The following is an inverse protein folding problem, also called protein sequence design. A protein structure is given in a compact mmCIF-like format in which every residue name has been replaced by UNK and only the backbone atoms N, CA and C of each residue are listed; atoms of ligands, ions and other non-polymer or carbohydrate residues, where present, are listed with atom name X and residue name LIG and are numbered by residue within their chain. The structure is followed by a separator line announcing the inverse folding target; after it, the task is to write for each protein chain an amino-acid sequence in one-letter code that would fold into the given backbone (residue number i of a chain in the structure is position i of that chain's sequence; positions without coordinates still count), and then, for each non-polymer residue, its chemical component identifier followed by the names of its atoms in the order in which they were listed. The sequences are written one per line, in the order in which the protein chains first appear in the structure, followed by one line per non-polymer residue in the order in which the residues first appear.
data_IF_839004350709
#
_entry.id   IF_839004350709
#
_cell.length_a   1.000
_cell.length_b   1.000
_cell.length_c   1.000
_cell.angle_alpha   90.00
_cell.angle_beta   90.00
_cell.angle_gamma   90.00
#
_symmetry.space_group_name_H-M   'P 1'
#
loop_
_entity.id
_entity.type
_entity.pdbx_description
1 polymer ?
#
# COMPACT_ATOMS: atom_id res chain seq x y z
N UNK A 1 3.06 -1.26 7.34
CA UNK A 1 2.15 -1.25 8.60
C UNK A 1 2.44 -2.58 9.69
N UNK A 2 2.23 -2.37 11.13
CA UNK A 2 2.11 -3.41 11.79
C UNK A 2 1.35 -3.23 13.00
N UNK A 3 0.92 -4.16 14.03
CA UNK A 3 0.20 -4.07 15.35
C UNK A 3 1.27 -3.88 16.60
N UNK A 4 0.76 -2.80 17.24
CA UNK A 4 1.90 -2.43 18.48
C UNK A 4 0.80 -3.47 19.75
N UNK A 5 1.29 -3.93 20.56
CA UNK A 5 0.74 -4.92 21.38
C UNK A 5 1.60 -4.53 22.92
N UNK A 6 1.21 -4.51 23.74
CA UNK A 6 1.66 -4.72 25.20
C UNK A 6 1.58 -6.21 26.07
N UNK A 7 2.63 -6.61 26.03
CA UNK A 7 3.31 -7.70 26.68
C UNK A 7 3.71 -7.73 27.93
N UNK A 8 2.10 -8.02 29.07
CA UNK A 8 2.49 -8.31 30.39
C UNK A 8 3.35 -9.77 31.09
N UNK A 9 3.51 -10.41 30.30
CA UNK A 9 3.93 -11.73 30.31
C UNK A 9 5.83 -11.64 29.98
N UNK A 10 6.21 -10.81 29.96
CA UNK A 10 8.12 -10.73 29.44
C UNK A 10 8.54 -10.10 30.29
N UNK A 11 7.94 -9.20 31.06
CA UNK A 11 8.69 -8.60 32.14
C UNK A 11 8.14 -8.36 33.62
N UNK A 12 8.76 -8.63 35.02
CA UNK A 12 8.28 -8.50 35.73
C UNK A 12 8.15 -7.30 36.06
N UNK A 13 8.86 -6.29 35.27
CA UNK A 13 9.07 -4.81 35.52
C UNK A 13 7.75 -3.98 35.29
N UNK A 14 6.86 -4.44 34.43
CA UNK A 14 6.32 -3.74 33.26
C UNK A 14 5.73 -4.69 32.29
N UNK A 15 4.62 -3.65 31.14
CA UNK A 15 4.65 -4.02 29.55
C UNK A 15 6.05 -3.69 28.64
N UNK A 16 6.19 -4.78 28.17
CA UNK A 16 6.88 -4.98 27.10
C UNK A 16 6.32 -4.42 25.97
N UNK A 17 6.66 -3.28 25.29
CA UNK A 17 5.91 -3.08 23.44
C UNK A 17 6.64 -3.84 22.84
N UNK A 18 5.43 -4.72 21.73
CA UNK A 18 6.07 -5.79 21.17
C UNK A 18 5.25 -5.17 19.91
N UNK A 19 5.91 -5.82 18.74
CA UNK A 19 4.88 -5.69 17.31
C UNK A 19 5.20 -6.54 16.22
N UNK A 20 4.07 -6.58 15.76
CA UNK A 20 4.01 -7.51 14.84
C UNK A 20 4.32 -6.97 13.66
N UNK A 21 4.28 -7.73 12.21
CA UNK A 21 4.27 -6.64 10.71
C UNK A 21 2.46 -7.54 9.93
N UNK A 22 1.98 -6.53 9.78
CA UNK A 22 0.52 -7.13 8.72
C UNK A 22 1.35 -7.19 7.71
N UNK A 23 0.93 -8.23 7.10
CA UNK A 23 0.85 -8.95 5.42
C UNK A 23 -0.31 -9.77 5.39
N UNK A 24 -0.33 -9.86 3.67
CA UNK A 24 -1.37 -10.97 3.26
C UNK A 24 -0.56 -11.94 3.09
N UNK A 25 -1.17 -13.17 3.22
CA UNK A 25 -0.86 -14.36 2.70
C UNK A 25 -0.87 -14.63 1.51
N UNK A 26 0.13 -14.20 0.47
CA UNK A 26 -0.18 -14.14 -1.25
C UNK A 26 1.18 -15.39 -1.17
N UNK A 27 0.53 -15.84 -2.06
CA UNK A 27 1.14 -17.32 -2.64
C UNK A 27 0.69 -17.72 -4.14
N UNK A 28 1.91 -18.27 -5.04
CA UNK A 28 1.26 -18.51 -6.30
C UNK A 28 0.06 -19.39 -6.58
N UNK A 29 -0.25 -20.25 -5.60
CA UNK A 29 -1.28 -20.93 -6.09
C UNK A 29 -2.62 -20.12 -4.88
N UNK A 30 -2.46 -19.33 -4.01
CA UNK A 30 -3.15 -18.32 -3.22
C UNK A 30 -2.93 -16.88 -4.07
N UNK A 31 -3.41 -16.56 -4.89
CA UNK A 31 -3.21 -15.19 -5.22
C UNK A 31 -4.37 -14.26 -4.82
N UNK A 32 -3.70 -12.74 -3.98
CA UNK A 32 -4.92 -11.71 -3.85
C UNK A 32 -5.85 -11.42 -4.38
N UNK A 33 -6.88 -11.94 -4.43
CA UNK A 33 -8.36 -11.19 -4.77
C UNK A 33 -8.56 -9.75 -4.70
N UNK A 34 -8.59 -8.95 -5.62
CA UNK A 34 -9.39 -7.61 -5.50
C UNK A 34 -10.19 -7.74 -6.54
N UNK A 35 -11.55 -7.26 -5.80
CA UNK A 35 -12.95 -7.56 -6.01
C UNK A 35 -13.12 -5.43 -6.17
N UNK A 36 -13.19 -5.15 -7.49
CA UNK A 36 -14.18 -3.32 -7.50
C UNK A 36 -15.56 -3.67 -7.79
N UNK A 37 -16.12 -3.09 -6.93
CA UNK A 37 -17.39 -2.56 -6.71
C UNK A 37 -18.43 -2.21 -8.01
N UNK A 38 -19.50 -3.04 -8.62
CA UNK A 38 -20.05 -2.55 -9.64
C UNK A 38 -20.68 -1.12 -9.57
N UNK A 39 -20.62 -0.46 -8.62
CA UNK A 39 -20.99 1.31 -8.22
C UNK A 39 -20.15 2.12 -8.85
N UNK A 40 -19.03 1.45 -9.05
CA UNK A 40 -17.29 2.60 -9.42
C UNK A 40 -17.75 2.44 -10.98
N UNK A 41 -17.59 4.25 -11.39
CA UNK A 41 -17.63 4.64 -12.62
C UNK A 41 -16.87 3.54 -13.07
N UNK A 42 -17.42 3.38 -14.81
CA UNK A 42 -16.77 2.52 -15.96
C UNK A 42 -15.24 3.11 -16.14
N UNK A 43 -14.95 4.34 -16.44
CA UNK A 43 -14.14 5.12 -16.78
C UNK A 43 -12.70 5.31 -15.46
N UNK A 44 -13.44 5.18 -14.27
CA UNK A 44 -12.46 4.96 -12.87
C UNK A 44 -12.27 3.18 -13.09
N UNK A 45 -12.74 2.45 -13.36
CA UNK A 45 -12.11 0.88 -13.33
C UNK A 45 -11.72 0.68 -13.81
N UNK A 46 -11.19 1.28 -14.88
CA UNK A 46 -9.92 0.77 -15.76
C UNK A 46 -8.60 1.53 -15.65
N UNK A 47 -8.74 2.57 -14.53
CA UNK A 47 -7.30 3.20 -13.87
C UNK A 47 -7.34 2.35 -12.33
N UNK A 48 -8.09 1.79 -12.05
CA UNK A 48 -8.29 1.37 -10.36
C UNK A 48 -7.37 -0.06 -11.03
N UNK A 49 -7.98 -1.09 -11.75
CA UNK A 49 -7.08 -1.88 -12.35
C UNK A 49 -5.79 -1.84 -12.78
N UNK A 50 -5.60 -0.93 -13.42
CA UNK A 50 -4.13 -0.29 -13.95
C UNK A 50 -3.46 0.75 -12.27
N UNK A 51 -3.88 0.67 -11.54
CA UNK A 51 -2.45 1.16 -9.81
C UNK A 51 -2.47 -0.44 -9.59
N UNK A 52 -4.05 -1.26 -9.32
CA UNK A 52 -3.74 -2.10 -8.79
C UNK A 52 -2.89 -3.18 -9.21
N UNK A 53 -2.80 -3.61 -10.63
CA UNK A 53 -2.00 -4.54 -11.14
C UNK A 53 -0.41 -3.99 -11.11
N UNK A 54 -0.35 -2.99 -11.44
CA UNK A 54 1.18 -2.84 -11.43
C UNK A 54 2.05 -3.06 -10.36
N UNK A 55 1.49 -3.36 -9.19
CA UNK A 55 1.85 -4.43 -8.27
C UNK A 55 2.75 -5.50 -8.85
N UNK A 56 2.17 -6.36 -9.61
CA UNK A 56 2.42 -7.38 -9.85
C UNK A 56 3.79 -7.56 -10.32
N UNK A 57 4.22 -6.69 -10.95
CA UNK A 57 5.55 -6.32 -11.56
C UNK A 57 6.28 -6.42 -10.11
N UNK A 58 6.03 -5.68 -8.67
CA UNK A 58 7.02 -5.96 -7.91
C UNK A 58 7.17 -7.14 -7.45
N UNK A 59 5.87 -8.19 -7.21
CA UNK A 59 5.85 -9.35 -6.40
C UNK A 59 6.36 -10.32 -7.53
N UNK A 60 6.48 -9.63 -9.20
CA UNK A 60 7.32 -11.01 -9.92
C UNK A 60 9.18 -10.92 -9.27
N UNK A 61 9.21 -9.61 -9.05
CA UNK A 61 10.69 -9.51 -8.65
C UNK A 61 10.98 -10.15 -7.70
N UNK A 62 10.13 -10.30 -6.42
CA UNK A 62 10.08 -11.09 -5.26
C UNK A 62 9.82 -12.51 -6.10
N UNK A 63 9.83 -13.27 -6.90
CA UNK A 63 9.92 -14.98 -7.38
C UNK A 63 8.23 -15.20 -7.21
N UNK A 64 6.75 -14.12 -7.05
CA UNK A 64 5.82 -14.32 -7.08
C UNK A 64 4.97 -13.84 -7.75
N UNK A 65 4.56 -14.87 -9.45
CA UNK A 65 3.86 -14.16 -10.30
C UNK A 65 2.52 -14.43 -10.05
N UNK A 66 1.56 -13.42 -10.70
CA UNK A 66 0.19 -13.63 -10.65
C UNK A 66 -0.22 -13.43 -9.37
N UNK A 67 0.69 -12.62 -8.36
CA UNK A 67 0.33 -12.27 -7.00
C UNK A 67 -1.33 -11.79 -6.46
N UNK A 68 -1.29 -10.99 -7.28
CA UNK A 68 -3.14 -10.07 -7.75
C UNK A 68 -3.59 -10.20 -8.63
N UNK A 69 -5.01 -10.52 -8.55
CA UNK A 69 -6.10 -11.01 -9.78
C UNK A 69 -7.13 -9.76 -9.15
N UNK A 70 -7.62 -9.49 -10.26
CA UNK A 70 -9.02 -8.73 -10.53
C UNK A 70 -9.94 -9.32 -10.59
N UNK A 71 -11.22 -9.12 -9.55
CA UNK A 71 -12.00 -9.86 -9.91
C UNK A 71 -13.70 -8.97 -10.09
N UNK A 72 -14.20 -8.69 -11.15
CA UNK A 72 -14.94 -7.18 -11.49
C UNK A 72 -16.02 -8.33 -11.46
N UNK A 73 -17.48 -7.37 -10.88
CA UNK A 73 -18.75 -7.26 -10.68
C UNK A 73 -19.19 -8.28 -9.62
N UNK A 74 -18.31 -8.34 -8.50
CA UNK A 74 -18.49 -9.30 -7.21
C UNK A 74 -19.39 -8.24 -6.32
N UNK A 75 -20.93 -9.37 -6.74
CA UNK A 75 -21.65 -8.35 -5.56
C UNK A 75 -21.61 -9.56 -3.85
N UNK A 76 -20.67 -8.40 -3.55
CA UNK A 76 -20.18 -8.59 -2.00
C UNK A 76 -20.82 -9.07 -0.72
N UNK A 77 -21.79 -9.55 -1.10
CA UNK A 77 -22.67 -10.07 -0.15
C UNK A 77 -22.22 -11.17 1.11
N UNK A 78 -21.21 -11.51 1.11
CA UNK A 78 -20.66 -11.99 1.93
C UNK A 78 -18.87 -11.24 2.24
N UNK A 79 -18.06 -10.58 3.02
CA UNK A 79 -17.25 -10.35 3.39
C UNK A 79 -16.30 -11.74 3.46
N UNK A 80 -15.55 -12.31 2.54
CA UNK A 80 -14.67 -12.99 1.97
C UNK A 80 -13.68 -13.38 2.44
N UNK A 81 -12.45 -14.16 3.47
CA UNK A 81 -11.49 -13.85 3.97
C UNK A 81 -10.28 -13.81 2.52
N UNK A 82 -9.28 -13.07 2.81
CA UNK A 82 -8.33 -13.31 2.00
C UNK A 82 -8.74 -12.16 0.63
N UNK A 83 -9.74 -11.02 0.67
CA UNK A 83 -10.10 -10.37 -0.46
C UNK A 83 -9.43 -8.62 0.12
N UNK A 84 -9.67 -8.34 -1.26
CA UNK A 84 -9.47 -6.42 -1.24
C UNK A 84 -10.63 -6.24 -1.80
N UNK A 85 -11.26 -5.55 -1.14
CA UNK A 85 -12.79 -4.72 -2.08
C UNK A 85 -12.27 -3.28 -1.98
N UNK A 86 -12.85 -2.76 -2.98
CA UNK A 86 -12.46 -1.31 -3.86
C UNK A 86 -14.01 -0.93 -4.10
N UNK A 87 -14.76 -0.43 -2.95
CA UNK A 87 -15.93 0.11 -3.29
C UNK A 87 -15.65 1.71 -3.55
N UNK A 88 -17.35 2.34 -4.31
CA UNK A 88 -17.45 3.40 -3.94
C UNK A 88 -18.47 3.93 -3.54
N UNK A 89 -18.37 5.41 -3.13
CA UNK A 89 -19.23 6.40 -2.17
C UNK A 89 -19.14 7.30 -2.58
N UNK A 90 -20.74 7.55 -3.64
CA UNK A 90 -20.99 9.25 -4.12
C UNK A 90 -20.88 10.08 -3.27
N UNK A 91 -21.17 10.20 -1.70
CA UNK A 91 -21.06 11.43 -0.40
C UNK A 91 -20.18 11.75 0.29
N UNK A 92 -18.88 10.22 -0.29
CA UNK A 92 -17.89 11.28 0.74
C UNK A 92 -16.98 11.66 -0.62
N UNK A 93 -16.36 12.53 0.39
CA UNK A 93 -15.10 13.55 -0.40
C UNK A 93 -14.18 12.84 -0.35
N UNK A 94 -13.34 11.89 0.57
CA UNK A 94 -12.05 11.58 0.89
C UNK A 94 -12.30 9.48 0.25
N UNK A 95 -11.20 9.30 1.10
CA UNK A 95 -10.89 7.62 0.85
C UNK A 95 -11.04 7.42 2.05
N UNK A 96 -11.37 6.36 2.54
CA UNK A 96 -11.55 5.83 3.98
C UNK A 96 -11.06 4.27 4.00
N UNK A 97 -9.80 3.40 4.63
CA UNK A 97 -9.32 2.30 4.46
C UNK A 97 -10.12 1.51 5.87
N UNK A 98 -10.41 0.22 5.46
CA UNK A 98 -10.73 -0.74 6.89
C UNK A 98 -9.84 -1.72 6.45
N UNK A 99 -9.37 -2.48 7.12
CA UNK A 99 -8.49 -3.46 7.55
C UNK A 99 -8.63 -4.40 8.53
N UNK A 100 -8.90 -5.27 8.48
CA UNK A 100 -9.07 -6.62 9.22
C UNK A 100 -7.71 -7.56 9.41
N UNK A 101 -6.83 -7.59 10.38
CA UNK A 101 -5.69 -8.63 10.89
C UNK A 101 -5.36 -9.10 11.80
N UNK A 102 -5.10 -10.25 11.50
CA UNK A 102 -5.64 -11.88 12.71
C UNK A 102 -4.11 -10.96 14.09
N UNK A 103 -4.84 -10.88 15.63
CA UNK A 103 -3.93 -10.37 15.86
C UNK A 103 -2.99 -10.80 16.60
N UNK A 104 -2.65 -11.72 16.49
CA UNK A 104 -1.51 -12.89 16.61
C UNK A 104 -0.66 -12.81 15.65
N UNK A 105 -0.64 -13.06 14.61
CA UNK A 105 -0.04 -14.02 13.48
C UNK A 105 0.38 -12.15 12.07
N UNK A 106 -0.29 -11.01 12.55
CA UNK A 106 -0.32 -10.03 11.63
C UNK A 106 -1.11 -10.52 10.11
N UNK A 107 -1.38 -11.52 9.83
CA UNK A 107 -1.90 -11.89 8.30
C UNK A 107 -3.34 -10.58 8.38
N UNK A 108 -2.81 -10.22 6.94
CA UNK A 108 -4.32 -9.26 7.07
C UNK A 108 -5.54 -10.12 6.49
N UNK A 109 -6.39 -10.35 6.77
CA UNK A 109 -7.32 -10.94 6.51
C UNK A 109 -8.41 -10.43 5.38
N UNK A 110 -8.80 -9.20 5.63
CA UNK A 110 -9.44 -8.17 4.58
C UNK A 110 -9.45 -6.84 4.57
N UNK A 111 -9.50 -6.35 3.73
CA UNK A 111 -9.42 -4.84 3.68
C UNK A 111 -10.52 -4.21 2.61
N UNK A 112 -10.86 -3.03 2.89
CA UNK A 112 -11.77 -2.35 2.51
C UNK A 112 -11.35 -0.85 1.90
N UNK A 113 -11.27 -0.45 1.08
CA UNK A 113 -10.97 1.09 0.08
C UNK A 113 -12.21 1.51 -0.05
N UNK A 114 -12.31 2.50 0.64
CA UNK A 114 -13.84 3.07 -0.02
C UNK A 114 -13.55 4.20 -0.98
N UNK A 115 -13.56 4.31 -2.06
CA UNK A 115 -13.37 5.49 -2.92
C UNK A 115 -14.67 6.95 -2.57
N UNK A 116 -14.19 7.79 -2.35
CA UNK A 116 -14.97 8.72 -2.34
C UNK A 116 -15.11 9.49 -3.44
N UNK A 117 -15.92 10.36 -3.87
CA UNK A 117 -16.63 10.77 -5.47
C UNK A 117 -15.31 12.24 -5.29
N UNK A 118 -15.92 12.72 -4.41
CA UNK A 118 -15.00 14.04 -4.31
C UNK A 118 -13.18 13.80 -4.08
N UNK A 119 -12.61 12.33 -3.87
CA UNK A 119 -11.22 12.43 -3.48
C UNK A 119 -10.37 12.97 -4.50
N UNK A 120 -11.03 12.86 -6.06
CA UNK A 120 -9.71 14.04 -7.23
C UNK A 120 -9.91 15.21 -7.18
N UNK A 121 -10.68 16.03 -5.93
CA UNK A 121 -10.66 17.29 -6.34
C UNK A 121 -10.00 18.16 -6.02
N UNK A 122 -9.07 17.70 -5.07
CA UNK A 122 -7.62 18.40 -3.82
C UNK A 122 -6.53 17.98 -5.16
N UNK A 123 -6.62 17.11 -5.64
CA UNK A 123 -5.53 16.30 -6.22
C UNK A 123 -5.54 17.38 -7.73
N UNK A 124 -6.73 17.37 -8.82
CA UNK A 124 -7.03 18.01 -9.95
C UNK A 124 -6.57 19.78 -9.65
N UNK A 125 -6.76 19.89 -8.52
CA UNK A 125 -6.80 21.32 -8.25
C UNK A 125 -5.37 21.85 -8.28
N UNK A 126 -4.67 21.08 -7.35
CA UNK A 126 -3.03 21.08 -6.78
C UNK A 126 -1.95 20.79 -8.66
N UNK A 127 -2.44 20.35 -8.83
CA UNK A 127 -2.01 19.85 -10.57
C UNK A 127 -2.19 20.95 -11.57
N UNK A 128 -3.53 21.69 -11.59
CA UNK A 128 -3.64 23.22 -12.24
C UNK A 128 -3.02 24.33 -11.97
N UNK A 129 -3.17 23.67 -10.49
CA UNK A 129 -1.54 25.27 -10.45
C UNK A 129 -0.29 25.00 -10.27
N UNK A 130 -0.03 24.14 -10.37
CA UNK A 130 1.29 23.70 -10.46
C UNK A 130 1.74 23.58 -12.33
N UNK A 131 0.65 22.99 -13.08
CA UNK A 131 1.23 22.87 -14.18
C UNK A 131 -0.59 23.42 -15.71
N UNK A 132 -1.07 23.81 -15.17
CA UNK A 132 -2.12 24.13 -15.64
C UNK A 132 -1.48 25.14 -16.65
N UNK A 133 -0.39 26.10 -16.57
CA UNK A 133 0.34 27.02 -17.43
C UNK A 133 0.84 26.64 -18.59
N UNK A 134 1.74 24.60 -18.18
CA UNK A 134 2.00 23.85 -19.31
C UNK A 134 1.33 23.31 -20.06
N UNK A 135 0.51 22.42 -18.98
CA UNK A 135 -0.39 21.02 -19.55
C UNK A 135 -1.62 21.85 -20.14
N UNK A 136 -1.99 21.40 -22.16
CA UNK A 136 -2.92 21.76 -22.62
C UNK A 136 -4.18 21.12 -22.47
N UNK A 137 -4.22 20.09 -22.02
CA UNK A 137 -4.92 19.13 -21.25
C UNK A 137 -6.07 19.89 -20.31
N UNK A 138 -5.40 20.09 -19.02
CA UNK A 138 -6.32 20.80 -18.09
C UNK A 138 -6.39 21.81 -18.51
N UNK A 139 -5.55 22.85 -19.66
CA UNK A 139 -6.23 24.29 -19.52
C UNK A 139 -7.69 24.49 -19.95
N UNK A 140 -7.93 23.69 -20.54
CA UNK A 140 -9.49 23.68 -21.46
C UNK A 140 -10.49 23.07 -20.29
N UNK A 141 -9.77 21.77 -19.81
CA UNK A 141 -10.82 21.50 -18.88
C UNK A 141 -10.37 20.86 -17.56
N UNK A 142 -10.47 21.19 -16.51
CA UNK A 142 -9.52 20.56 -15.23
C UNK A 142 -9.83 19.03 -15.04
N UNK A 143 -11.38 18.75 -15.07
CA UNK A 143 -11.50 17.19 -15.30
C UNK A 143 -11.08 16.44 -16.24
N UNK A 144 -10.14 16.80 -17.08
CA UNK A 144 -9.47 16.37 -18.43
C UNK A 144 -9.43 14.78 -17.77
N UNK A 145 -10.49 14.09 -18.71
CA UNK A 145 -10.57 12.28 -18.08
C UNK A 145 -9.06 11.76 -18.43
N UNK A 146 -8.13 11.92 -18.83
CA UNK A 146 -7.08 11.75 -19.00
C UNK A 146 -6.24 11.61 -17.95
N UNK A 147 -6.03 12.98 -17.44
CA UNK A 147 -5.17 13.26 -16.24
C UNK A 147 -6.00 13.27 -14.95
N UNK A 148 -7.41 13.09 -14.78
CA UNK A 148 -7.76 12.68 -13.47
C UNK A 148 -7.60 10.89 -13.08
N UNK A 149 -7.96 10.28 -14.46
CA UNK A 149 -7.76 9.11 -14.40
C UNK A 149 -6.18 8.72 -14.09
N UNK A 150 -5.23 8.73 -14.89
CA UNK A 150 -4.23 9.11 -14.29
C UNK A 150 -3.46 9.61 -12.72
N UNK A 151 -3.98 10.11 -11.77
CA UNK A 151 -4.19 10.88 -10.51
C UNK A 151 -4.59 9.69 -10.17
N UNK A 152 -6.21 9.29 -10.35
CA UNK A 152 -6.47 8.10 -9.62
C UNK A 152 -6.17 6.99 -9.29
N UNK A 153 -5.27 6.42 -10.64
CA UNK A 153 -4.47 5.80 -10.84
C UNK A 153 -3.19 5.64 -9.65
N UNK A 154 -2.21 6.82 -9.72
CA UNK A 154 -1.65 7.25 -8.87
C UNK A 154 -1.68 6.66 -7.35
N UNK A 155 -3.44 7.40 -6.83
CA UNK A 155 -3.68 7.63 -5.76
C UNK A 155 -3.63 5.97 -4.80
N UNK A 156 -4.97 5.17 -6.10
CA UNK A 156 -4.90 3.48 -6.41
C UNK A 156 -3.43 3.20 -6.36
N UNK A 157 -2.70 3.17 -6.37
CA UNK A 157 -1.11 2.44 -6.34
C UNK A 157 -0.94 2.43 -5.38
N UNK A 158 -0.78 4.01 -4.62
CA UNK A 158 -0.38 4.33 -3.35
C UNK A 158 -1.31 3.56 -1.89
N UNK A 159 -2.32 3.57 -2.03
CA UNK A 159 -3.58 3.08 -1.23
C UNK A 159 -3.10 1.71 -1.24
N UNK A 160 -3.39 1.11 -1.95
CA UNK A 160 -3.07 -0.21 -2.91
C UNK A 160 -2.02 -0.90 -1.74
N UNK A 161 -1.22 -0.16 -1.89
CA UNK A 161 0.51 -0.48 -1.48
C UNK A 161 0.80 -0.49 0.53
N UNK A 162 -0.25 0.85 0.78
CA UNK A 162 -0.27 0.95 2.16
C UNK A 162 -1.18 -0.06 2.45
N UNK A 163 -2.11 -0.73 1.91
CA UNK A 163 -2.63 -2.25 2.26
C UNK A 163 -2.26 -3.67 2.42
N UNK A 164 -1.15 -3.36 1.49
CA UNK A 164 -0.11 -4.53 1.46
C UNK A 164 0.63 -4.80 2.18
N UNK A 165 0.39 -3.81 3.03
CA UNK A 165 1.98 -3.69 4.17
C UNK A 165 3.20 -2.73 4.82
N UNK A 166 2.81 -1.95 3.07
CA UNK A 166 4.09 -1.48 2.96
C UNK A 166 4.18 0.03 4.25
N UNK A 167 5.25 0.81 4.29
CA UNK A 167 5.26 1.53 5.55
C UNK A 167 4.96 2.97 4.25
N UNK A 168 4.65 3.79 4.75
CA UNK A 168 4.31 5.32 4.34
C UNK A 168 5.87 5.62 4.03
N UNK A 169 6.29 6.08 3.20
CA UNK A 169 7.73 7.06 3.33
C UNK A 169 7.60 8.32 3.94
N UNK A 170 8.48 8.56 4.42
CA UNK A 170 8.83 9.98 5.29
C UNK A 170 7.58 10.47 4.58
N UNK A 171 7.50 11.47 6.32
CA UNK A 171 6.34 12.36 5.86
C UNK A 171 6.44 13.40 4.67
N UNK A 172 7.55 14.01 4.42
CA UNK A 172 8.26 14.72 2.71
C UNK A 172 7.67 14.28 1.78
N UNK A 173 6.25 14.52 1.64
CA UNK A 173 5.65 15.08 0.49
C UNK A 173 6.39 13.86 -1.04
N UNK A 174 7.48 13.12 -1.01
CA UNK A 174 8.30 12.51 -2.15
C UNK A 174 7.23 11.59 -2.88
N UNK A 175 5.80 11.51 -2.75
CA UNK A 175 5.12 10.53 -3.23
C UNK A 175 4.26 11.24 -4.60
N UNK A 176 3.61 12.87 -3.81
CA UNK A 176 2.53 13.06 -4.08
C UNK A 176 3.41 14.24 -5.53
N UNK A 177 4.68 14.68 -5.18
CA UNK A 177 5.05 15.65 -6.02
C UNK A 177 5.66 14.91 -6.91
N UNK A 178 6.52 13.97 -6.81
CA UNK A 178 7.40 12.94 -8.21
C UNK A 178 6.06 12.50 -8.68
N UNK A 179 5.13 12.26 -8.54
CA UNK A 179 3.99 11.67 -9.16
C UNK A 179 3.30 12.55 -10.22
N UNK A 180 3.26 13.46 -9.18
CA UNK A 180 2.66 14.85 -10.47
C UNK A 180 3.38 15.37 -10.94
N UNK A 181 4.30 15.43 -11.03
CA UNK A 181 5.86 15.75 -12.22
C UNK A 181 5.58 15.10 -12.99
N UNK A 182 5.67 13.62 -12.69
CA UNK A 182 5.98 12.55 -13.77
C UNK A 182 4.73 12.67 -14.90
N UNK A 183 3.43 13.17 -14.41
CA UNK A 183 2.24 12.88 -15.09
C UNK A 183 2.47 14.14 -16.04
N UNK A 184 3.15 15.36 -15.87
CA UNK A 184 3.27 16.27 -16.73
C UNK A 184 4.45 16.48 -17.93
N UNK A 185 5.50 15.52 -17.47
CA UNK A 185 6.88 15.05 -18.11
C UNK A 185 6.24 14.34 -19.44
N UNK A 186 4.75 13.41 -19.08
CA UNK A 186 4.41 12.41 -19.84
C UNK A 186 4.83 10.99 -19.42
N UNK A 187 5.81 11.21 -18.82
CA UNK A 187 6.55 9.89 -17.81
C UNK A 187 5.60 8.86 -17.12
N UNK A 188 4.54 7.92 -17.38
CA UNK A 188 4.08 7.59 -16.46
C UNK A 188 4.59 6.97 -15.54
N UNK A 189 4.67 7.99 -14.11
CA UNK A 189 5.47 6.94 -12.87
C UNK A 189 4.42 5.56 -12.38
N UNK A 190 3.01 5.24 -13.15
CA UNK A 190 2.24 4.72 -12.39
C UNK A 190 2.70 3.02 -12.45
N UNK A 191 4.02 3.28 -12.05
CA UNK A 191 4.40 1.53 -11.86
C UNK A 191 5.19 2.10 -9.82
N UNK A 192 5.32 0.91 -8.78
CA UNK A 192 6.08 0.62 -8.05
C UNK A 192 7.78 1.22 -7.92
N UNK A 193 7.59 2.07 -7.32
CA UNK A 193 9.85 2.86 -7.14
C UNK A 193 10.62 1.58 -6.95
N UNK A 194 11.44 1.20 -7.45
CA UNK A 194 12.71 0.44 -7.01
C UNK A 194 12.43 0.58 -5.28
N UNK A 195 12.53 1.34 -4.69
CA UNK A 195 12.02 1.25 -3.17
C UNK A 195 11.08 0.27 -2.42
N UNK A 196 9.69 0.42 -3.16
CA UNK A 196 8.35 -0.48 -2.72
C UNK A 196 9.07 -1.63 -3.51
N UNK A 197 9.38 -1.99 -4.49
CA UNK A 197 10.09 -3.25 -5.36
C UNK A 197 11.02 -3.69 -4.24
N UNK A 198 11.98 -3.53 -3.38
CA UNK A 198 12.49 -4.23 -2.25
C UNK A 198 11.86 -4.35 -1.04
N UNK A 199 11.03 -3.60 -0.88
CA UNK A 199 10.10 -3.49 0.96
C UNK A 199 9.14 -4.78 0.16
N UNK A 200 8.56 -4.91 -0.83
CA UNK A 200 7.82 -5.97 -1.60
C UNK A 200 8.38 -7.22 -1.52
N UNK A 201 9.50 -7.19 -2.25
CA UNK A 201 10.53 -8.58 -2.09
C UNK A 201 10.77 -8.76 -0.51
N UNK A 202 11.25 -7.77 0.47
CA UNK A 202 11.40 -8.62 1.40
C UNK A 202 10.88 -8.65 2.53
N UNK A 203 9.24 -7.92 2.22
CA UNK A 203 8.14 -8.59 3.36
C UNK A 203 7.18 -9.76 2.82
N UNK A 204 7.56 -10.28 1.49
CA UNK A 204 7.06 -11.65 0.80
C UNK A 204 7.84 -12.20 0.17
N UNK A 205 8.90 -11.95 0.08
CA UNK A 205 9.63 -13.08 -0.27
C UNK A 205 9.69 -14.52 0.65
N UNK A 206 9.11 -15.19 -0.11
CA UNK A 206 9.21 -16.37 0.53
C UNK A 206 10.91 -17.46 0.92
N UNK A 207 11.23 -17.32 2.10
CA UNK A 207 12.33 -18.06 2.40
C UNK A 207 11.76 -19.19 2.48
N UNK A 208 12.65 -20.42 1.40
CA UNK A 208 12.83 -21.47 0.79
C UNK A 208 12.76 -22.91 2.14
N UNK A 209 13.39 -21.96 3.32
CA UNK A 209 13.04 -22.68 4.57
C UNK A 209 11.83 -22.66 5.38
N UNK A 210 11.00 -23.23 5.12
CA UNK A 210 9.86 -22.74 6.52
C UNK A 210 10.34 -23.58 8.02
N UNK A 211 11.31 -23.82 7.87
CA UNK A 211 12.09 -24.64 8.98
C UNK A 211 12.80 -23.57 9.62
N UNK A 212 12.82 -22.04 9.63
CA UNK A 212 14.06 -21.08 10.01
C UNK A 212 13.26 -19.77 10.47
N UNK A 213 12.51 -20.02 11.27
CA UNK A 213 11.83 -18.86 12.25
C UNK A 213 12.45 -18.02 12.65
N UNK A 214 13.84 -18.15 13.53
CA UNK A 214 15.31 -17.61 13.24
C UNK A 214 15.67 -16.88 12.38
N UNK A 215 15.65 -17.35 10.77
CA UNK A 215 16.10 -16.48 9.97
C UNK A 215 15.12 -15.34 9.29
N UNK A 216 13.98 -16.29 9.45
CA UNK A 216 12.99 -15.06 8.96
C UNK A 216 12.73 -13.71 10.07
N UNK A 217 13.02 -14.16 11.43
CA UNK A 217 12.96 -13.30 12.48
C UNK A 217 14.18 -12.33 12.33
N UNK A 218 15.66 -12.81 11.78
CA UNK A 218 16.46 -11.78 11.67
C UNK A 218 16.34 -11.08 10.19
N UNK A 219 15.88 -11.55 8.92
CA UNK A 219 15.61 -10.49 8.38
C UNK A 219 14.41 -9.87 8.63
N UNK A 220 13.27 -9.85 9.40
CA UNK A 220 12.45 -8.92 9.68
C UNK A 220 13.21 -8.20 10.58
N UNK A 221 14.05 -8.15 11.43
CA UNK A 221 14.72 -7.33 12.32
C UNK A 221 15.56 -5.91 11.45
N UNK A 222 16.25 -6.57 10.14
CA UNK A 222 17.03 -5.96 9.53
C UNK A 222 16.12 -5.13 8.70
N UNK A 223 14.76 -5.42 8.07
CA UNK A 223 14.02 -4.54 7.88
C UNK A 223 13.21 -3.09 8.70
N UNK A 224 12.84 -3.53 10.26
CA UNK A 224 12.42 -2.65 10.76
C UNK A 224 13.65 -1.82 11.54
N UNK A 225 14.96 -2.24 11.45
CA UNK A 225 16.22 -1.55 12.30
C UNK A 225 16.06 -0.43 11.74
N UNK A 226 16.37 -0.16 9.89
CA UNK A 226 16.37 1.09 9.31
C UNK A 226 15.88 2.38 9.89
N UNK A 227 14.65 1.81 10.13
CA UNK A 227 12.97 2.63 10.12
C UNK A 227 12.88 3.36 11.45
N UNK A 228 13.68 2.77 12.50
CA UNK A 228 13.71 3.14 13.86
C UNK A 228 14.67 4.55 13.79
N UNK A 229 14.56 5.54 13.99
CA UNK A 229 15.43 6.35 14.82
C UNK A 229 15.80 5.86 16.06
N UNK A 230 17.33 5.65 15.88
CA UNK A 230 17.85 4.97 17.05
C UNK A 230 18.22 6.24 17.75
N UNK A 231 17.57 6.55 18.60
CA UNK A 231 17.72 7.16 20.22
C UNK A 231 19.10 7.13 20.26
N UNK A 232 20.01 8.42 20.29
CA UNK A 232 21.54 8.52 21.68
C UNK A 232 21.76 7.30 22.36
N UNK A 233 20.62 6.89 23.03
CA UNK A 233 20.49 5.98 24.14
C UNK A 233 20.63 4.54 23.71
N UNK A 234 20.28 4.07 22.69
CA UNK A 234 20.19 2.54 22.73
C UNK A 234 21.24 2.10 22.10
N UNK A 235 22.28 3.74 21.91
CA UNK A 235 23.91 2.91 20.66
C UNK A 235 24.44 2.64 21.95
N UNK A 236 24.80 3.94 23.38
CA UNK A 236 24.78 3.19 24.59
C UNK A 236 24.39 2.09 25.10
N UNK A 237 23.68 2.01 25.12
CA UNK A 237 23.11 0.77 25.87
C UNK A 237 23.71 -0.85 25.41
N UNK A 238 24.32 -0.54 23.75
CA UNK A 238 24.21 -2.45 23.27
C UNK A 238 26.13 -1.95 23.63
N UNK A 239 26.86 -0.81 23.56
CA UNK A 239 28.50 -0.80 23.49
C UNK A 239 28.45 -1.31 25.47
N UNK A 240 27.54 -1.19 26.16
CA UNK A 240 27.95 -1.87 27.66
C UNK A 240 26.99 -3.06 27.62
N UNK A 241 27.01 -4.06 26.82
CA UNK A 241 26.58 -5.74 26.87
C UNK A 241 27.96 -5.83 26.15
N UNK A 242 28.45 -5.81 25.62
CA UNK A 242 29.91 -6.30 24.92
C UNK A 242 31.26 -5.97 25.50
#
# INVERSE_FOLDING_TARGET
TYLTFKDYGRSPYGAVEDSIICRWRIHPRKPLICCIDSLCPPTWASYIKKGVLAWNKAFEQAGIKNAIKIHENAQDEIPALHRFVISYDLGAATTTRQQITHPETGEILYTRLNLGHGLLLPYLNNYWWEYGSEDKRIRKNILHEQVAGEILQTIIMREFGLALGLTAPSPENYWEDSALQELNNGKNSNFPTQQDCKQIAWGYQQTSAYKDAIKERKLLEKIILPTRPTSTEEKIQKEKIL
#
